data_IF_382742742074
#
_entry.id   IF_382742742074
#
_cell.length_a   1.000
_cell.length_b   1.000
_cell.length_c   1.000
_cell.angle_alpha   90.00
_cell.angle_beta   90.00
_cell.angle_gamma   90.00
#
_symmetry.space_group_name_H-M   'P 1'
#
loop_
_entity.id
_entity.type
_entity.pdbx_description
1 polymer ?
#
# COMPACT_ATOMS: atom_id res chain seq x y z
N UNK A 1 -10.99 8.84 1.38
CA UNK A 1 -11.71 7.23 0.88
C UNK A 1 -10.91 6.60 1.94
N UNK A 2 -11.15 5.40 2.48
CA UNK A 2 -10.94 4.67 2.89
C UNK A 2 -10.60 3.25 2.49
N UNK A 3 -9.05 2.20 2.46
CA UNK A 3 -8.54 1.36 1.65
C UNK A 3 -7.90 0.34 3.05
N UNK A 4 -8.67 -0.72 3.04
CA UNK A 4 -7.51 -1.77 4.13
C UNK A 4 -7.09 -2.94 3.42
N UNK A 5 -5.79 -3.24 3.43
CA UNK A 5 -5.36 -3.98 2.82
C UNK A 5 -5.01 -5.12 3.95
N UNK A 6 -5.55 -6.52 3.81
CA UNK A 6 -5.23 -7.98 4.74
C UNK A 6 -3.44 -8.44 4.04
N UNK A 7 -2.60 -8.53 5.06
CA UNK A 7 -1.34 -9.26 4.52
C UNK A 7 -1.51 -10.67 4.58
N UNK A 8 -1.97 -11.47 3.41
CA UNK A 8 -1.65 -13.11 3.81
C UNK A 8 -1.10 -13.66 3.07
N UNK A 9 0.34 -12.70 2.93
CA UNK A 9 1.48 -13.19 1.88
C UNK A 9 2.60 -13.90 2.40
N UNK A 10 2.47 -14.27 3.57
CA UNK A 10 3.06 -15.38 4.44
C UNK A 10 4.97 -14.55 4.80
N UNK A 11 4.51 -13.15 4.12
CA UNK A 11 5.67 -12.40 4.23
C UNK A 11 5.52 -10.66 4.97
N UNK A 12 6.35 -10.45 5.46
CA UNK A 12 6.24 -8.71 5.64
C UNK A 12 6.89 -7.95 4.12
N UNK A 13 6.06 -7.06 4.38
CA UNK A 13 5.71 -6.06 2.83
C UNK A 13 5.70 -4.56 3.64
N UNK A 14 6.80 -4.40 2.94
CA UNK A 14 7.59 -2.59 2.69
C UNK A 14 6.60 -1.99 2.21
N UNK A 15 5.97 -0.86 2.84
CA UNK A 15 5.49 0.62 1.78
C UNK A 15 6.52 1.43 1.02
N UNK A 16 5.90 1.19 -0.06
CA UNK A 16 6.82 2.11 -0.84
C UNK A 16 6.75 3.70 -0.66
N UNK A 17 7.56 4.44 -0.79
CA UNK A 17 7.74 6.02 -0.27
C UNK A 17 6.34 6.65 -1.05
N UNK A 18 6.54 6.77 -2.08
CA UNK A 18 5.23 7.06 -3.42
C UNK A 18 4.46 7.39 -2.75
N UNK A 19 3.78 6.19 -1.24
CA UNK A 19 2.34 5.88 -1.26
C UNK A 19 2.19 7.13 -0.57
N UNK A 20 2.95 7.82 -0.17
CA UNK A 20 2.95 9.00 0.77
C UNK A 20 3.45 10.22 -0.05
N UNK A 21 4.10 9.89 -0.94
CA UNK A 21 4.23 11.39 -2.25
C UNK A 21 3.40 11.50 -2.71
N UNK A 22 2.38 10.43 -3.25
CA UNK A 22 1.04 10.44 -4.10
C UNK A 22 -0.60 11.29 -3.15
N UNK A 23 0.13 11.12 -2.06
CA UNK A 23 -1.02 11.79 -0.80
C UNK A 23 -2.31 10.49 0.21
N UNK A 24 -1.54 9.44 0.16
CA UNK A 24 -2.27 8.41 0.82
C UNK A 24 -1.68 8.33 2.24
N UNK A 25 -2.44 8.69 2.86
CA UNK A 25 -2.01 8.19 4.46
C UNK A 25 -1.76 7.39 4.59
N UNK A 26 -0.74 6.67 5.67
CA UNK A 26 -1.10 5.68 6.69
C UNK A 26 0.39 5.04 7.50
N UNK A 27 0.25 4.14 8.50
CA UNK A 27 1.58 3.66 9.14
C UNK A 27 2.25 3.13 8.08
N UNK A 28 3.62 3.46 8.05
CA UNK A 28 4.66 3.76 7.27
C UNK A 28 6.05 2.27 7.50
N UNK A 29 5.31 1.83 8.66
CA UNK A 29 6.24 0.71 8.80
C UNK A 29 5.69 -0.41 8.34
N UNK A 30 6.67 -1.51 8.18
CA UNK A 30 6.61 -2.70 7.25
C UNK A 30 5.17 -3.63 7.93
N UNK A 31 4.58 -3.87 6.63
CA UNK A 31 2.89 -4.85 7.08
C UNK A 31 3.31 -6.03 7.19
N UNK A 32 3.01 -6.50 8.85
CA UNK A 32 3.78 -7.96 9.06
C UNK A 32 2.49 -9.10 8.33
N UNK A 33 2.98 -10.42 8.60
CA UNK A 33 2.11 -11.02 8.00
C UNK A 33 0.47 -11.51 9.07
N UNK A 34 -0.75 -11.76 8.11
CA UNK A 34 -1.63 -11.62 9.60
C UNK A 34 -2.03 -10.14 9.46
N UNK A 35 -0.91 -9.26 9.56
CA UNK A 35 -1.66 -7.55 9.48
C UNK A 35 -2.75 -7.00 8.67
N UNK A 36 -3.81 -6.11 9.30
CA UNK A 36 -4.55 -5.15 8.58
C UNK A 36 -4.09 -4.11 8.61
N UNK A 37 -3.81 -3.26 6.89
CA UNK A 37 -3.32 -1.76 6.68
C UNK A 37 -4.31 -1.12 6.49
N UNK A 38 -4.72 0.03 7.00
CA UNK A 38 -5.02 0.95 6.74
C UNK A 38 -4.56 2.44 6.18
N UNK A 39 -5.26 2.34 4.81
CA UNK A 39 -4.71 4.11 3.73
C UNK A 39 -5.79 4.60 4.19
N UNK A 40 -5.30 5.82 4.01
CA UNK A 40 -6.39 6.90 3.61
C UNK A 40 -5.67 7.84 2.48
N UNK A 41 -7.10 8.01 1.53
CA UNK A 41 -6.98 8.23 0.32
C UNK A 41 -7.60 9.38 0.32
N UNK A 42 -7.21 10.68 -0.55
CA UNK A 42 -8.22 12.00 -0.92
C UNK A 42 -9.55 11.70 -1.33
N UNK A 43 -10.13 12.12 -0.79
CA UNK A 43 -11.70 11.93 -1.38
C UNK A 43 -11.96 12.67 -2.74
N UNK A 44 -12.74 11.54 -3.29
CA UNK A 44 -12.81 11.18 -5.10
C UNK A 44 -12.26 10.84 -5.80
N UNK A 45 -11.36 9.87 -4.73
CA UNK A 45 -10.28 9.22 -5.75
C UNK A 45 -10.49 7.78 -5.30
N UNK A 46 -9.94 6.78 -6.24
CA UNK A 46 -9.84 5.52 -5.97
C UNK A 46 -8.18 4.39 -5.34
N UNK A 47 -8.20 3.68 -4.78
CA UNK A 47 -7.16 2.79 -4.50
C UNK A 47 -6.67 2.45 -6.21
N UNK A 48 -5.38 2.82 -6.05
CA UNK A 48 -4.67 2.13 -7.29
C UNK A 48 -3.71 1.33 -6.70
N UNK A 49 -3.51 -0.17 -6.77
CA UNK A 49 -2.72 -0.48 -5.80
C UNK A 49 -1.68 -1.28 -6.97
N UNK A 50 0.22 -1.39 -6.29
CA UNK A 50 0.93 -2.44 -7.42
C UNK A 50 1.78 -2.68 -6.17
N UNK A 51 1.94 -4.36 -6.45
CA UNK A 51 3.37 -5.29 -5.56
C UNK A 51 4.15 -5.25 -6.35
N UNK A 52 4.95 -5.47 -5.35
CA UNK A 52 6.50 -5.93 -6.25
C UNK A 52 7.11 -6.96 -5.25
N UNK A 53 7.75 -7.94 -6.23
CA UNK A 53 8.63 -9.04 -5.40
C UNK A 53 9.83 -8.85 -5.59
N UNK A 54 10.97 -8.35 -4.90
CA UNK A 54 12.12 -8.25 -5.28
C UNK A 54 13.13 -9.73 -4.90
N UNK A 55 12.12 -10.73 -4.38
CA UNK A 55 13.35 -11.97 -3.73
C UNK A 55 13.47 -11.46 -2.69
N UNK A 56 13.68 -12.82 -2.01
CA UNK A 56 14.60 -13.08 -0.65
C UNK A 56 15.56 -12.15 -0.19
N UNK A 57 15.94 -11.25 -1.10
CA UNK A 57 17.22 -10.13 -0.60
C UNK A 57 16.30 -8.61 -0.25
N UNK A 58 15.21 -8.64 -0.85
CA UNK A 58 14.68 -7.08 -0.55
C UNK A 58 13.18 -7.13 -0.36
N UNK A 59 12.72 -8.53 -0.26
CA UNK A 59 11.13 -8.88 -0.30
C UNK A 59 10.24 -8.24 -1.32
N UNK A 60 8.90 -8.28 -0.33
CA UNK A 60 7.98 -7.48 -0.82
C UNK A 60 7.60 -6.11 -0.52
N UNK A 61 7.10 -4.96 -1.45
CA UNK A 61 6.98 -3.74 -1.37
C UNK A 61 5.36 -3.33 -2.53
N UNK A 62 4.30 -2.92 -1.49
CA UNK A 62 3.47 -2.61 -1.51
C UNK A 62 3.22 -0.62 -2.45
N UNK A 63 2.35 -0.12 -3.28
CA UNK A 63 2.01 0.87 -4.05
C UNK A 63 0.99 1.39 -3.35
N UNK A 64 0.46 2.11 -2.48
CA UNK A 64 -1.03 2.66 -2.86
C UNK A 64 -1.31 4.10 -3.43
N UNK A 65 -1.60 4.14 -4.08
CA UNK A 65 -2.11 5.64 -4.98
C UNK A 65 -3.34 5.96 -5.10
N UNK A 66 -3.48 6.75 -4.95
CA UNK A 66 -4.87 7.51 -5.47
C UNK A 66 -4.99 7.70 -6.71
N UNK A 67 -6.48 7.32 -7.15
CA UNK A 67 -6.58 7.73 -8.38
C UNK A 67 -8.06 8.56 -9.22
N UNK A 68 -8.42 9.27 -9.96
CA UNK A 68 -9.43 9.85 -10.03
C UNK A 68 -9.90 8.84 -11.40
N UNK A 69 -11.31 8.76 -11.31
CA UNK A 69 -11.88 7.86 -12.50
C UNK A 69 -11.82 7.81 -13.94
N UNK A 70 -10.99 9.25 -14.11
CA UNK A 70 -11.08 10.14 -15.34
C UNK A 70 -9.39 9.98 -15.80
N UNK A 71 -8.92 9.00 -15.37
CA UNK A 71 -7.76 8.51 -15.72
C UNK A 71 -7.56 6.83 -16.66
#
# INVERSE_FOLDING_TARGET
MKFEYFNDTGREIDIHPATREHGTECDMSPIKHLEVRTFYLPDGTYPWVKMWDYGEGRGLSILVSPREENE
#
